data_IF_967144614786
#
_entry.id   IF_967144614786
#
_cell.length_a   1.000
_cell.length_b   1.000
_cell.length_c   1.000
_cell.angle_alpha   90.00
_cell.angle_beta   90.00
_cell.angle_gamma   90.00
#
_symmetry.space_group_name_H-M   'P 1'
#
loop_
_entity.id
_entity.type
_entity.pdbx_description
1 polymer ?
#
# COMPACT_ATOMS: atom_id res chain seq x y z
N UNK A 1 -7.93 -4.42 -0.01
CA UNK A 1 -8.95 -4.82 0.71
C UNK A 1 -9.18 -3.19 1.03
N UNK A 2 -9.44 -2.21 0.65
CA UNK A 2 -9.30 -1.18 1.25
C UNK A 2 -8.66 -0.57 2.56
N UNK A 3 -8.04 0.82 2.43
CA UNK A 3 -7.73 1.11 4.12
C UNK A 3 -8.70 0.60 5.19
N UNK A 4 -9.64 0.96 5.07
CA UNK A 4 -10.84 0.77 6.03
C UNK A 4 -10.93 -0.55 6.41
N UNK A 5 -10.70 -1.61 5.92
CA UNK A 5 -10.77 -2.73 6.26
C UNK A 5 -9.89 -3.41 6.25
N UNK A 6 -8.68 -3.47 5.92
CA UNK A 6 -7.52 -4.19 6.32
C UNK A 6 -7.13 -4.57 7.75
N UNK A 7 -7.15 -3.48 8.08
CA UNK A 7 -7.09 -4.50 10.20
C UNK A 7 -7.82 -5.10 10.26
N UNK A 8 -9.51 -5.06 9.90
CA UNK A 8 -10.20 -5.95 10.07
C UNK A 8 -10.30 -7.58 9.38
N UNK A 9 -9.94 -7.44 8.33
CA UNK A 9 -10.05 -8.75 7.61
C UNK A 9 -8.77 -9.58 7.72
N UNK A 10 -8.17 -9.10 7.11
CA UNK A 10 -6.51 -9.49 7.41
C UNK A 10 -5.75 -10.55 8.65
N UNK A 11 -6.16 -10.31 9.43
CA UNK A 11 -5.98 -11.27 10.59
C UNK A 11 -6.55 -12.32 10.81
N UNK A 12 -7.78 -12.55 10.19
CA UNK A 12 -8.40 -13.44 10.16
C UNK A 12 -7.86 -14.53 9.45
N UNK A 13 -7.69 -13.87 7.83
CA UNK A 13 -7.16 -15.18 6.31
C UNK A 13 -5.40 -15.27 6.97
N UNK A 14 -4.90 -14.44 7.57
CA UNK A 14 -3.76 -15.26 8.52
C UNK A 14 -3.87 -16.25 9.40
N UNK A 15 -4.61 -16.30 9.91
CA UNK A 15 -4.96 -17.55 11.32
C UNK A 15 -5.68 -18.52 10.52
N UNK A 16 -6.42 -17.97 9.49
CA UNK A 16 -7.25 -19.07 8.59
C UNK A 16 -6.14 -19.94 7.82
N UNK A 17 -4.81 -19.43 6.69
CA UNK A 17 -4.23 -20.14 5.84
C UNK A 17 -2.83 -20.99 7.51
N UNK A 18 -2.93 -20.60 8.20
CA UNK A 18 -1.80 -20.53 9.16
C UNK A 18 -2.56 -22.14 9.80
N UNK A 19 -3.33 -22.00 9.79
CA UNK A 19 -4.27 -23.19 10.49
C UNK A 19 -4.44 -24.64 9.44
N UNK A 20 -4.08 -24.12 8.05
CA UNK A 20 -4.49 -25.15 7.36
C UNK A 20 -3.08 -25.91 7.12
N UNK A 21 -2.19 -24.86 7.58
CA UNK A 21 -0.56 -25.26 7.15
C UNK A 21 -0.04 -25.21 6.28
N UNK A 22 -0.66 -23.96 5.30
CA UNK A 22 -0.37 -23.55 4.08
C UNK A 22 0.68 -22.69 4.12
N UNK A 23 1.91 -22.68 3.43
CA UNK A 23 2.74 -21.62 2.95
C UNK A 23 2.59 -20.86 1.87
N UNK A 24 2.52 -19.44 2.19
CA UNK A 24 2.23 -18.41 0.89
C UNK A 24 2.64 -17.38 1.38
N UNK A 25 3.10 -16.49 0.22
CA UNK A 25 3.59 -15.30 -0.01
C UNK A 25 2.55 -14.17 0.37
N UNK A 26 2.42 -13.59 1.31
CA UNK A 26 1.14 -12.16 1.28
C UNK A 26 2.12 -11.41 0.75
N UNK A 27 1.02 -10.71 -0.83
CA UNK A 27 1.52 -9.67 -1.34
C UNK A 27 -0.11 -8.69 -0.77
N UNK A 28 0.34 -7.48 -0.68
CA UNK A 28 -0.47 -6.11 -0.58
C UNK A 28 -0.60 -5.68 -1.49
N UNK A 29 -2.22 -5.29 -2.00
CA UNK A 29 -2.53 -4.16 -3.41
C UNK A 29 -3.23 -3.24 -2.70
N UNK A 30 -2.55 -2.07 -2.54
CA UNK A 30 -2.93 -1.26 -2.16
C UNK A 30 -3.80 -0.28 -2.94
N UNK A 31 -4.19 -0.67 -4.62
CA UNK A 31 -4.70 0.60 -5.26
C UNK A 31 -6.20 0.18 -5.81
N UNK A 32 -6.46 -1.18 -6.07
CA UNK A 32 -7.88 -1.22 -6.20
C UNK A 32 -8.74 -1.45 -5.25
N UNK A 33 -8.40 -1.02 -3.91
CA UNK A 33 -9.39 -1.48 -3.06
C UNK A 33 -9.95 0.12 -2.30
N UNK A 34 -9.42 1.06 -3.12
CA UNK A 34 -9.31 2.67 -2.53
C UNK A 34 -10.03 3.51 -3.80
N UNK A 35 -10.43 2.58 -4.74
CA UNK A 35 -10.93 3.76 -5.71
C UNK A 35 -12.28 4.58 -5.45
N UNK A 36 -12.27 5.48 -5.54
CA UNK A 36 -12.89 6.72 -5.73
C UNK A 36 -13.81 7.19 -6.47
N UNK A 37 -14.58 7.74 -7.23
CA UNK A 37 -15.52 8.87 -8.36
C UNK A 37 -14.81 10.21 -7.95
N UNK A 38 -14.53 11.20 -8.35
CA UNK A 38 -14.00 12.53 -8.61
C UNK A 38 -15.30 12.88 -8.72
N UNK A 39 -15.45 14.74 -8.06
CA UNK A 39 -16.81 15.28 -8.75
C UNK A 39 -16.63 15.38 -10.21
N UNK A 40 -15.53 15.28 -10.78
CA UNK A 40 -15.23 15.69 -12.40
C UNK A 40 -15.70 14.37 -12.98
N UNK A 41 -16.01 13.70 -12.42
CA UNK A 41 -16.77 11.96 -13.24
C UNK A 41 -15.25 10.87 -13.16
N UNK A 42 -14.05 11.33 -13.08
CA UNK A 42 -12.93 10.52 -13.42
C UNK A 42 -12.54 9.56 -12.22
N UNK A 43 -12.80 8.53 -12.44
CA UNK A 43 -11.69 7.71 -11.20
C UNK A 43 -10.27 8.51 -10.24
N UNK A 44 -10.36 8.16 -9.43
CA UNK A 44 -8.86 8.87 -8.40
C UNK A 44 -8.83 8.10 -7.68
N UNK A 45 -7.75 7.77 -6.85
CA UNK A 45 -7.56 7.19 -5.51
C UNK A 45 -6.64 8.07 -5.07
N UNK A 46 -7.20 8.13 -3.41
CA UNK A 46 -6.52 9.03 -2.44
C UNK A 46 -5.33 8.32 -2.18
N UNK A 47 -4.08 8.96 -2.23
CA UNK A 47 -2.95 8.57 -1.69
C UNK A 47 -2.53 8.46 -0.49
N UNK A 48 -2.92 9.29 0.39
CA UNK A 48 -3.52 8.71 1.74
C UNK A 48 -3.77 7.36 2.19
N UNK A 49 -5.17 6.79 1.51
CA UNK A 49 -5.82 5.36 1.19
C UNK A 49 -4.75 4.81 0.95
N UNK A 50 -4.47 4.76 -0.33
CA UNK A 50 -2.87 3.81 -0.39
C UNK A 50 -2.26 3.44 0.76
N UNK A 51 -1.56 4.80 1.22
CA UNK A 51 -0.54 4.88 1.98
C UNK A 51 -1.22 4.04 3.63
N UNK A 52 -2.45 4.46 3.91
CA UNK A 52 -2.74 3.73 5.00
C UNK A 52 -3.23 1.91 4.87
N UNK A 53 -3.35 2.23 3.94
CA UNK A 53 -3.47 0.66 3.66
C UNK A 53 -2.07 -0.01 3.57
N UNK A 54 -1.23 0.13 3.27
CA UNK A 54 0.05 -0.14 2.99
C UNK A 54 0.54 -0.10 4.59
N UNK A 55 0.43 0.69 5.60
CA UNK A 55 0.58 0.97 6.76
C UNK A 55 0.03 -0.21 7.60
N UNK A 56 -1.41 -0.47 7.65
CA UNK A 56 -2.18 -1.55 8.04
C UNK A 56 -1.63 -2.77 7.60
N UNK A 57 -1.24 -3.38 6.18
CA UNK A 57 -0.23 -4.27 5.87
C UNK A 57 0.65 -5.20 7.07
N UNK A 58 1.72 -3.75 6.69
CA UNK A 58 2.61 -4.05 7.44
C UNK A 58 2.33 -4.20 9.19
N UNK A 59 1.60 -3.53 9.58
CA UNK A 59 1.17 -3.38 10.95
C UNK A 59 0.45 -4.75 11.56
N UNK A 60 -0.27 -5.24 10.66
CA UNK A 60 -0.88 -6.42 10.70
C UNK A 60 -0.11 -7.69 10.73
N UNK A 61 0.65 -7.83 9.72
CA UNK A 61 1.85 -9.19 9.92
C UNK A 61 3.07 -8.88 11.19
N UNK A 62 2.86 -8.07 11.79
CA UNK A 62 3.64 -7.88 12.91
C UNK A 62 2.98 -8.53 14.11
N UNK A 63 1.55 -7.70 14.04
CA UNK A 63 0.75 -8.09 15.31
C UNK A 63 0.74 -9.83 15.29
N UNK A 64 0.38 -10.31 13.52
CA UNK A 64 0.30 -11.55 13.70
C UNK A 64 1.61 -12.53 13.85
N UNK A 65 2.66 -11.73 13.95
CA UNK A 65 4.02 -12.74 13.66
C UNK A 65 3.76 -13.12 12.00
N UNK A 66 3.46 -13.10 11.54
CA UNK A 66 3.61 -13.07 9.78
C UNK A 66 4.61 -12.21 8.83
N UNK A 67 4.79 -12.78 8.08
CA UNK A 67 5.67 -11.76 7.14
C UNK A 67 4.92 -11.07 5.71
N UNK A 68 5.06 -9.87 5.75
CA UNK A 68 4.40 -9.24 4.49
C UNK A 68 5.43 -9.24 3.02
N UNK A 69 5.11 -10.44 2.32
CA UNK A 69 6.14 -10.96 1.12
C UNK A 69 6.30 -9.97 -0.10
N UNK A 70 5.26 -8.76 -0.14
CA UNK A 70 5.27 -7.85 -1.38
C UNK A 70 4.27 -6.40 -1.09
N UNK A 71 4.69 -5.97 -2.41
CA UNK A 71 3.22 -4.95 -2.68
C UNK A 71 3.25 -5.15 -3.99
N UNK A 72 2.11 -5.10 -4.98
CA UNK A 72 1.41 -4.87 -6.05
C UNK A 72 0.87 -3.36 -6.47
N UNK A 73 1.48 -2.52 -7.16
CA UNK A 73 1.14 -1.42 -7.24
C UNK A 73 0.74 -1.08 -9.29
N UNK A 74 0.00 -0.40 -9.13
CA UNK A 74 -0.05 0.39 -10.32
C UNK A 74 0.69 1.56 -10.69
N UNK A 75 1.27 1.62 -11.61
CA UNK A 75 2.57 2.78 -11.64
C UNK A 75 3.06 3.11 -12.87
N UNK A 76 3.04 4.75 -12.97
CA UNK A 76 4.05 5.06 -14.60
C UNK A 76 5.08 6.13 -13.92
N UNK A 77 6.24 6.12 -14.76
CA UNK A 77 7.33 7.35 -14.40
C UNK A 77 6.43 8.48 -15.38
N UNK A 78 5.62 8.07 -16.11
CA UNK A 78 4.99 9.72 -16.56
C UNK A 78 4.41 10.52 -15.25
N UNK A 79 4.83 12.35 -15.69
CA UNK A 79 4.00 13.28 -14.69
C UNK A 79 2.61 13.48 -14.76
N UNK A 80 1.78 12.18 -14.12
CA UNK A 80 0.35 12.32 -14.41
C UNK A 80 -0.45 12.60 -13.28
N UNK A 81 -1.59 13.37 -13.56
CA UNK A 81 -2.32 13.40 -12.45
C UNK A 81 -3.55 12.13 -12.05
N UNK A 82 -2.94 11.17 -11.98
CA UNK A 82 -4.22 9.86 -11.99
C UNK A 82 -4.81 10.08 -10.20
N UNK A 83 -3.42 10.07 -9.47
CA UNK A 83 -4.46 10.02 -8.17
C UNK A 83 -4.09 11.26 -7.51
N UNK A 84 -4.84 11.62 -6.41
CA UNK A 84 -5.04 12.90 -5.77
C UNK A 84 -4.11 12.62 -4.76
N UNK A 85 -3.71 13.72 -3.92
CA UNK A 85 -2.23 13.87 -2.93
C UNK A 85 -0.96 13.02 -3.31
N UNK A 86 -0.49 12.94 -2.09
CA UNK A 86 0.99 13.04 -2.03
C UNK A 86 1.50 14.17 -1.95
N UNK A 87 2.80 13.76 -1.99
CA UNK A 87 3.69 15.39 -1.82
C UNK A 87 3.20 16.94 -2.77
N UNK A 88 3.32 16.49 -4.16
CA UNK A 88 3.15 17.19 -5.12
C UNK A 88 1.57 17.79 -4.63
N UNK A 89 0.47 17.36 -4.25
CA UNK A 89 -0.44 17.39 -3.84
C UNK A 89 -1.51 17.69 -5.02
N UNK A 90 -1.88 16.97 -5.51
CA UNK A 90 -2.47 16.94 -6.32
C UNK A 90 -4.11 16.50 -6.27
N UNK A 91 -4.93 17.55 -7.02
CA UNK A 91 -6.36 17.99 -6.19
C UNK A 91 -7.03 17.51 -7.27
N UNK A 92 -8.54 17.32 -7.16
CA UNK A 92 -9.56 17.27 -8.07
C UNK A 92 -9.19 17.38 -9.27
N UNK A 93 -9.35 18.95 -9.43
CA UNK A 93 -8.85 20.25 -10.29
C UNK A 93 -8.12 19.83 -11.45
N UNK A 94 -6.97 19.26 -10.73
CA UNK A 94 -5.76 18.68 -11.42
C UNK A 94 -5.72 17.29 -11.97
N UNK A 95 -6.95 16.91 -11.94
CA UNK A 95 -7.35 15.11 -12.84
C UNK A 95 -7.27 15.70 -14.10
N UNK A 96 -7.71 16.19 -14.46
CA UNK A 96 -7.95 16.55 -16.07
C UNK A 96 -6.83 17.06 -17.23
N UNK A 97 -5.78 17.48 -16.59
CA UNK A 97 -4.91 17.88 -17.09
C UNK A 97 -3.95 17.24 -17.30
N UNK A 98 -3.38 15.77 -16.83
CA UNK A 98 -2.83 14.96 -17.46
C UNK A 98 -3.24 13.65 -17.16
N UNK A 99 -4.69 13.26 -17.36
CA UNK A 99 -5.06 11.81 -17.14
C UNK A 99 -5.10 10.90 -18.28
N UNK A 100 -4.52 10.12 -18.59
CA UNK A 100 -3.78 9.12 -19.92
C UNK A 100 -3.94 7.87 -19.59
N UNK A 101 -5.01 7.70 -18.47
CA UNK A 101 -5.58 6.04 -18.58
C UNK A 101 -7.09 6.13 -19.12
N UNK A 102 -7.04 4.81 -19.92
CA UNK A 102 -8.54 4.51 -19.55
C UNK A 102 -9.01 3.42 -18.87
N UNK A 103 -8.32 3.11 -18.25
CA UNK A 103 -8.43 1.85 -17.05
C UNK A 103 -8.38 2.45 -15.47
N UNK A 104 -7.68 2.66 -14.68
CA UNK A 104 -8.08 2.76 -13.36
C UNK A 104 -6.25 3.74 -13.54
N UNK A 105 -7.06 5.01 -12.56
CA UNK A 105 -5.91 5.74 -11.94
C UNK A 105 -4.05 4.89 -11.18
N UNK A 106 -3.29 5.50 -11.99
CA UNK A 106 -2.19 5.05 -11.26
C UNK A 106 -1.10 5.78 -10.58
N UNK A 107 -0.24 5.49 -9.87
CA UNK A 107 0.55 6.52 -9.03
C UNK A 107 1.62 7.29 -10.57
N UNK A 108 1.67 8.20 -10.60
CA UNK A 108 3.04 8.79 -11.08
C UNK A 108 4.24 8.36 -10.65
N UNK A 109 5.68 9.30 -11.10
CA UNK A 109 6.58 8.71 -10.71
C UNK A 109 7.20 9.24 -9.01
N UNK A 110 6.66 10.28 -8.53
CA UNK A 110 7.00 11.35 -6.97
C UNK A 110 6.06 10.56 -6.07
N UNK A 111 4.87 10.22 -6.50
CA UNK A 111 4.06 9.22 -5.53
C UNK A 111 4.56 7.83 -5.53
N UNK A 112 5.19 7.08 -6.85
CA UNK A 112 5.58 6.16 -6.65
C UNK A 112 6.97 5.63 -5.82
N UNK A 113 7.67 7.10 -5.93
CA UNK A 113 9.11 6.66 -5.01
C UNK A 113 8.83 7.31 -3.40
N UNK A 114 7.80 7.85 -3.31
CA UNK A 114 7.47 8.20 -1.79
C UNK A 114 6.99 6.91 -1.15
N UNK A 115 5.73 6.19 -1.78
CA UNK A 115 5.46 4.32 -1.05
C UNK A 115 6.87 3.62 -1.30
N UNK A 116 8.08 3.84 -2.51
CA UNK A 116 8.94 3.33 -2.01
C UNK A 116 9.83 3.49 -0.90
N UNK A 117 10.11 4.39 -0.38
CA UNK A 117 10.99 4.77 0.72
C UNK A 117 10.16 4.48 2.02
N UNK A 118 8.51 4.82 2.00
CA UNK A 118 7.82 4.35 2.74
C UNK A 118 7.59 2.76 3.50
N UNK A 119 7.82 2.03 2.40
CA UNK A 119 7.92 0.52 2.44
C UNK A 119 9.73 0.00 3.37
N UNK A 120 10.74 1.43 1.96
CA UNK A 120 11.91 0.76 2.63
C UNK A 120 12.31 1.25 4.60
N UNK A 121 11.51 1.84 4.97
CA UNK A 121 11.65 2.13 5.99
C UNK A 121 11.13 0.99 7.20
N UNK A 122 9.90 0.64 6.77
CA UNK A 122 9.54 -0.27 7.50
C UNK A 122 9.87 -2.05 7.50
N UNK A 123 10.98 -1.86 6.01
CA UNK A 123 11.60 -3.38 6.13
C UNK A 123 12.69 -3.16 6.81
N UNK A 124 13.70 -1.73 6.47
CA UNK A 124 14.90 -1.35 7.62
C UNK A 124 14.31 -1.62 9.29
N UNK A 125 13.48 -1.14 9.51
CA UNK A 125 13.29 -1.10 10.98
C UNK A 125 13.03 -2.70 11.83
N UNK A 126 12.77 -3.36 10.64
CA UNK A 126 11.80 -4.86 11.17
C UNK A 126 13.39 -5.38 10.96
N UNK A 127 13.85 -5.63 9.97
CA UNK A 127 15.05 -6.41 10.00
C UNK A 127 16.34 -5.77 10.92
N UNK A 128 15.95 -4.48 11.44
CA UNK A 128 17.17 -4.27 12.35
C UNK A 128 16.52 -4.79 14.11
N UNK A 129 15.07 -4.78 13.70
CA UNK A 129 14.38 -5.20 15.55
C UNK A 129 14.92 -6.91 15.42
N UNK A 130 15.04 -7.72 14.77
CA UNK A 130 14.89 -9.39 14.39
C UNK A 130 16.44 -9.38 14.31
N UNK A 131 17.48 -8.65 13.97
CA UNK A 131 19.04 -8.31 14.30
C UNK A 131 19.26 -8.54 16.48
N UNK A 132 18.68 -7.24 16.80
CA UNK A 132 18.88 -7.24 18.36
C UNK A 132 18.23 -8.26 18.98
N UNK A 133 17.02 -8.92 18.72
CA UNK A 133 16.52 -10.23 19.45
C UNK A 133 17.42 -11.64 19.08
N UNK A 134 18.15 -11.47 18.58
CA UNK A 134 19.04 -12.22 18.17
C UNK A 134 20.54 -12.10 18.82
N UNK A 135 20.37 -11.17 19.03
CA UNK A 135 21.99 -10.67 19.80
C UNK A 135 22.05 -10.52 21.27
N UNK A 136 20.61 -10.95 22.19
CA UNK A 136 20.64 -10.66 23.33
C UNK A 136 20.05 -11.94 23.64
N UNK A 137 19.51 -13.11 22.80
CA UNK A 137 19.18 -14.48 23.20
C UNK A 137 20.69 -15.10 23.81
N UNK A 138 21.69 -14.21 23.40
CA UNK A 138 22.97 -15.00 24.23
C UNK A 138 23.62 -14.59 24.88
#
# INVERSE_FOLDING_TARGET
MGADNMRIKLPHLIRAVRQAGLIVTWVSDPMHGNTIKAPCGLKTRPFDAIRSELRAFFDVHEQEGSYPGGVHLEMTGQNVTECIGGSNTVTFDDLNSRYHTHCDPRLNASQSLELAFAISERLRKRRLKSAKELCNDN
#
